data_IF_952454194742
#
_entry.id   IF_952454194742
#
_cell.length_a   1.000
_cell.length_b   1.000
_cell.length_c   1.000
_cell.angle_alpha   90.00
_cell.angle_beta   90.00
_cell.angle_gamma   90.00
#
_symmetry.space_group_name_H-M   'P 1'
#
loop_
_entity.id
_entity.type
_entity.pdbx_description
1 polymer ?
#
# COMPACT_ATOMS: atom_id res chain seq x y z
N UNK A 1 14.75 48.95 24.34
CA UNK A 1 13.61 48.00 24.91
C UNK A 1 13.05 47.19 23.67
N UNK A 2 12.75 47.90 22.49
CA UNK A 2 11.78 47.06 21.43
C UNK A 2 12.38 46.23 20.84
N UNK A 3 14.06 46.71 20.04
CA UNK A 3 14.46 46.01 19.34
C UNK A 3 14.82 43.97 19.76
N UNK A 4 14.91 44.02 20.97
CA UNK A 4 15.42 42.62 22.23
C UNK A 4 14.16 41.94 21.59
N UNK A 5 12.84 42.46 21.74
CA UNK A 5 11.49 41.58 21.65
C UNK A 5 11.10 41.36 20.19
N UNK A 6 11.52 42.26 19.26
CA UNK A 6 11.35 42.13 17.90
C UNK A 6 12.35 40.46 17.24
N UNK A 7 13.40 40.48 17.90
CA UNK A 7 14.71 39.77 17.86
C UNK A 7 14.43 37.87 18.17
N UNK A 8 13.55 38.30 19.17
CA UNK A 8 12.79 37.15 20.03
C UNK A 8 11.60 36.78 19.40
N UNK A 9 10.90 37.55 18.87
CA UNK A 9 9.42 37.14 18.01
C UNK A 9 9.93 36.62 16.62
N UNK A 10 10.83 37.21 15.96
CA UNK A 10 11.50 36.51 14.55
C UNK A 10 12.22 35.03 15.28
N UNK A 11 12.92 34.57 16.12
CA UNK A 11 13.41 33.39 16.21
C UNK A 11 11.92 32.42 16.73
N UNK A 12 11.28 32.75 17.52
CA UNK A 12 9.89 32.08 17.67
C UNK A 12 8.98 31.60 16.37
N UNK A 13 9.07 32.48 16.12
CA UNK A 13 8.32 32.35 14.28
C UNK A 13 8.82 31.53 13.26
N UNK A 14 10.55 31.55 13.48
CA UNK A 14 11.19 30.54 12.72
C UNK A 14 11.23 29.44 13.13
N UNK A 15 11.05 28.95 14.72
CA UNK A 15 11.17 27.35 15.36
C UNK A 15 9.97 27.09 15.36
N UNK A 16 8.71 27.79 14.72
CA UNK A 16 7.12 27.63 14.43
C UNK A 16 6.84 26.91 13.22
N UNK A 17 7.42 27.86 12.18
CA UNK A 17 7.49 27.19 11.15
C UNK A 17 8.43 26.01 10.48
N UNK A 18 9.48 25.85 11.21
CA UNK A 18 10.58 24.81 11.07
C UNK A 18 9.74 23.45 11.70
N UNK A 19 8.82 23.53 12.80
CA UNK A 19 8.40 22.62 13.16
C UNK A 19 7.25 22.04 12.32
N UNK A 20 6.59 23.40 12.03
CA UNK A 20 5.31 22.52 11.37
C UNK A 20 6.08 22.11 9.89
N UNK A 21 6.65 23.02 8.96
CA UNK A 21 7.04 22.31 7.96
C UNK A 21 7.66 20.62 8.23
N UNK A 22 8.45 20.38 9.09
CA UNK A 22 9.02 19.13 9.34
C UNK A 22 8.02 18.25 10.00
N UNK A 23 7.02 18.72 10.69
CA UNK A 23 5.87 17.69 11.08
C UNK A 23 5.09 16.96 9.73
N UNK A 24 4.75 18.36 8.94
CA UNK A 24 4.32 18.10 7.63
C UNK A 24 4.57 17.24 6.42
N UNK A 25 6.37 17.37 6.57
CA UNK A 25 6.96 16.43 5.62
C UNK A 25 6.78 15.22 5.81
N UNK A 26 7.41 15.11 7.34
CA UNK A 26 7.53 13.65 8.46
C UNK A 26 5.85 12.49 8.47
N UNK A 27 4.34 13.83 8.48
CA UNK A 27 3.26 13.34 8.22
C UNK A 27 3.31 12.40 6.85
N UNK A 28 3.73 13.71 5.82
CA UNK A 28 3.26 12.83 4.32
C UNK A 28 4.20 12.02 4.16
N UNK A 29 5.75 11.53 4.35
CA UNK A 29 5.77 10.40 4.27
C UNK A 29 5.53 9.28 5.00
N UNK A 30 5.07 9.43 5.96
CA UNK A 30 4.24 8.58 6.73
C UNK A 30 3.09 7.90 5.90
N UNK A 31 2.41 8.90 5.82
CA UNK A 31 0.97 8.85 4.79
C UNK A 31 1.28 7.93 3.65
N UNK A 32 2.78 8.18 3.03
CA UNK A 32 2.85 7.64 1.67
C UNK A 32 3.44 6.34 1.50
N UNK A 33 4.27 5.83 3.10
CA UNK A 33 4.30 4.47 3.39
C UNK A 33 3.73 3.50 3.84
N UNK A 34 2.25 4.36 4.49
CA UNK A 34 1.42 3.33 4.92
C UNK A 34 0.13 2.89 3.71
N UNK A 35 0.30 4.16 2.86
CA UNK A 35 -0.59 3.57 1.53
C UNK A 35 0.13 2.53 0.62
N UNK A 36 1.59 2.81 0.77
CA UNK A 36 2.23 1.67 -0.22
C UNK A 36 2.33 0.03 0.73
N UNK A 37 1.80 -0.01 1.66
CA UNK A 37 2.05 -1.03 2.81
C UNK A 37 0.18 -1.64 2.26
N UNK A 38 -0.34 -0.48 2.55
CA UNK A 38 -1.86 -1.31 2.52
C UNK A 38 -1.62 -1.69 1.03
N UNK A 39 -1.40 -1.46 0.13
CA UNK A 39 -1.91 -1.39 -1.14
C UNK A 39 -0.67 -2.91 -1.62
N UNK A 40 0.35 -2.81 -0.91
CA UNK A 40 0.98 -4.40 -1.20
C UNK A 40 0.12 -5.19 -0.32
N UNK A 41 -0.37 -5.54 0.76
CA UNK A 41 -0.83 -5.92 1.34
C UNK A 41 -2.44 -6.39 0.47
N UNK A 42 -2.94 -5.42 0.18
CA UNK A 42 -3.91 -5.59 -0.83
C UNK A 42 -4.19 -6.48 -2.22
N UNK A 43 -2.58 -6.43 -2.77
CA UNK A 43 -2.32 -7.42 -3.75
C UNK A 43 -2.00 -8.90 -3.65
N UNK A 44 -1.05 -8.46 -2.68
CA UNK A 44 -0.96 -10.52 -1.63
C UNK A 44 -2.40 -11.21 -1.22
N UNK A 45 -2.66 -10.33 -1.08
CA UNK A 45 -4.23 -10.84 -0.25
C UNK A 45 -5.31 -11.22 -1.71
N UNK A 46 -5.08 -10.38 -3.08
CA UNK A 46 -6.03 -10.31 -3.96
C UNK A 46 -5.25 -11.56 -4.97
N UNK A 47 -3.83 -12.10 -5.05
CA UNK A 47 -3.14 -13.02 -5.48
C UNK A 47 -3.35 -14.42 -5.00
N UNK A 48 -3.82 -14.65 -4.05
CA UNK A 48 -4.06 -15.30 -3.12
C UNK A 48 -5.59 -16.02 -2.98
N UNK A 49 -6.52 -14.62 -3.34
CA UNK A 49 -7.96 -15.34 -3.60
C UNK A 49 -7.78 -15.06 -5.27
N UNK A 50 -7.19 -15.03 -6.14
CA UNK A 50 -7.40 -15.76 -7.41
C UNK A 50 -6.87 -16.85 -7.72
N UNK A 51 -5.75 -17.44 -6.71
CA UNK A 51 -5.34 -18.68 -6.77
C UNK A 51 -6.20 -19.57 -6.18
N UNK A 52 -7.12 -19.63 -5.19
CA UNK A 52 -7.68 -20.55 -4.83
C UNK A 52 -9.05 -20.44 -5.58
N UNK A 53 -9.75 -19.49 -5.95
CA UNK A 53 -11.17 -19.58 -6.76
C UNK A 53 -10.79 -20.23 -8.14
N UNK A 54 -9.53 -20.19 -8.91
CA UNK A 54 -8.98 -20.49 -10.45
C UNK A 54 -8.36 -22.21 -10.39
N UNK A 55 -8.94 -22.76 -9.88
CA UNK A 55 -8.54 -24.38 -9.79
C UNK A 55 -9.47 -25.22 -10.07
N UNK A 56 -9.13 -26.01 -10.84
CA UNK A 56 -9.80 -27.51 -11.62
C UNK A 56 -9.27 -28.29 -10.72
N UNK A 57 -10.22 -29.26 -10.41
CA UNK A 57 -9.75 -30.98 -10.23
C UNK A 57 -9.90 -31.76 -11.14
N UNK A 58 -8.67 -32.68 -10.91
CA UNK A 58 -9.14 -33.79 -12.10
C UNK A 58 -8.83 -35.29 -11.43
N UNK A 59 -9.50 -36.24 -11.50
CA UNK A 59 -9.06 -37.50 -11.08
C UNK A 59 -8.16 -38.59 -11.81
N UNK A 60 -6.99 -38.64 -10.85
CA UNK A 60 -5.86 -39.38 -12.01
C UNK A 60 -6.06 -40.80 -12.07
N UNK A 61 -5.72 -41.80 -13.27
CA UNK A 61 -6.03 -43.39 -13.67
C UNK A 61 -5.72 -43.88 -12.35
N UNK A 62 -5.00 -43.33 -11.15
CA UNK A 62 -4.61 -44.13 -10.15
C UNK A 62 -5.58 -43.61 -8.95
N UNK A 63 -7.08 -43.38 -8.77
CA UNK A 63 -8.06 -42.69 -8.29
C UNK A 63 -7.54 -41.26 -7.15
N UNK A 64 -6.37 -41.11 -7.54
CA UNK A 64 -6.09 -39.46 -6.90
C UNK A 64 -6.69 -38.41 -7.19
N UNK A 65 -7.16 -37.64 -6.60
CA UNK A 65 -7.35 -36.24 -6.91
C UNK A 65 -6.37 -34.94 -7.02
N UNK A 66 -5.96 -34.88 -8.21
CA UNK A 66 -5.09 -33.52 -8.35
C UNK A 66 -5.58 -32.23 -8.51
N UNK A 67 -5.46 -31.32 -8.14
CA UNK A 67 -5.65 -29.79 -8.48
C UNK A 67 -5.02 -29.01 -8.90
N UNK A 68 -5.42 -28.49 -9.95
CA UNK A 68 -4.22 -27.92 -11.41
C UNK A 68 -5.05 -26.06 -11.09
N UNK A 69 -4.06 -25.07 -11.29
CA UNK A 69 -4.29 -23.52 -11.55
C UNK A 69 -4.73 -23.67 -13.17
N UNK A 70 -5.93 -23.11 -12.76
CA UNK A 70 -6.71 -22.47 -13.89
C UNK A 70 -5.82 -20.96 -14.41
N UNK A 71 -4.55 -21.59 -15.19
CA UNK A 71 -3.66 -19.90 -15.56
C UNK A 71 -4.25 -18.80 -16.31
N UNK A 72 -5.26 -19.11 -17.21
CA UNK A 72 -6.22 -18.09 -18.00
C UNK A 72 -6.95 -17.41 -16.88
N UNK A 73 -7.63 -17.97 -16.16
CA UNK A 73 -9.13 -17.19 -15.39
C UNK A 73 -7.91 -16.68 -14.63
N UNK A 74 -6.48 -17.47 -13.91
CA UNK A 74 -6.08 -16.43 -12.76
C UNK A 74 -5.34 -15.10 -13.47
N UNK A 75 -4.91 -15.36 -14.75
CA UNK A 75 -4.16 -13.87 -15.41
C UNK A 75 -5.57 -12.49 -15.87
N UNK A 76 -6.65 -13.12 -15.73
CA UNK A 76 -7.61 -12.46 -16.18
C UNK A 76 -8.39 -11.98 -14.70
N UNK A 77 -8.35 -12.44 -13.87
CA UNK A 77 -8.40 -12.12 -12.50
C UNK A 77 -7.53 -11.15 -11.99
N UNK A 78 -6.32 -11.35 -12.09
CA UNK A 78 -4.96 -10.34 -11.81
C UNK A 78 -5.13 -9.14 -12.89
N UNK A 79 -5.86 -9.18 -14.09
CA UNK A 79 -5.26 -8.41 -15.20
C UNK A 79 -7.06 -7.27 -15.22
N UNK A 80 -8.22 -7.96 -14.40
CA UNK A 80 -9.39 -7.41 -14.59
C UNK A 80 -9.03 -6.80 -13.70
N UNK A 81 -8.44 -6.50 -12.03
CA UNK A 81 -9.21 -6.04 -10.92
C UNK A 81 -7.26 -5.08 -10.94
N UNK A 82 -6.60 -4.65 -11.57
CA UNK A 82 -5.56 -4.05 -12.17
C UNK A 82 -5.68 -2.87 -12.46
N UNK A 83 -7.15 -2.66 -13.36
CA UNK A 83 -7.99 -1.81 -13.76
C UNK A 83 -9.05 -1.28 -12.65
N UNK A 84 -8.98 -1.48 -11.23
CA UNK A 84 -9.46 -0.96 -10.47
C UNK A 84 -9.08 0.07 -9.59
N UNK A 85 -7.72 0.69 -10.01
CA UNK A 85 -6.73 1.26 -9.76
C UNK A 85 -7.23 2.59 -10.24
#
# INVERSE_FOLDING_TARGET
>A
MKLINLIGFIIVAMALAAVSFYGIATLADGINKFYELRVKEINEEMDLNCAQTYRYTETLSNGATASYPMEKEYKDCVASKEKLH
#
